data_IF_236967073697
#
_entry.id   IF_236967073697
#
_cell.length_a   1.000
_cell.length_b   1.000
_cell.length_c   1.000
_cell.angle_alpha   90.00
_cell.angle_beta   90.00
_cell.angle_gamma   90.00
#
_symmetry.space_group_name_H-M   'P 1'
#
loop_
_entity.id
_entity.type
_entity.pdbx_description
1 polymer ?
#
# COMPACT_ATOMS: atom_id res chain seq x y z
N UNK A 1 34.14 86.15 17.54
CA UNK A 1 34.21 84.91 16.90
C UNK A 1 32.67 84.34 17.19
N UNK A 2 31.68 84.79 16.12
CA UNK A 2 30.48 83.83 16.09
C UNK A 2 30.28 82.37 15.29
N UNK A 3 30.34 81.62 16.11
CA UNK A 3 29.86 80.28 14.89
C UNK A 3 28.70 79.75 14.61
N UNK A 4 28.43 79.97 13.45
CA UNK A 4 27.32 80.34 12.67
C UNK A 4 26.92 78.67 12.54
N UNK A 5 25.87 77.87 14.11
CA UNK A 5 25.33 76.84 13.40
C UNK A 5 24.36 76.30 12.12
N UNK A 6 25.05 75.82 11.06
CA UNK A 6 24.32 75.79 9.79
C UNK A 6 22.91 74.52 10.13
N UNK A 7 21.82 75.53 10.25
CA UNK A 7 20.75 73.92 10.82
C UNK A 7 20.59 73.25 9.42
N UNK A 8 20.83 72.32 8.70
CA UNK A 8 20.38 71.77 7.71
C UNK A 8 19.13 71.49 7.71
N UNK A 9 17.96 72.52 7.51
CA UNK A 9 16.73 71.57 7.07
C UNK A 9 16.91 70.11 6.32
N UNK A 10 16.38 69.06 7.12
CA UNK A 10 16.06 67.64 6.57
C UNK A 10 14.20 67.95 5.81
N UNK A 11 14.61 68.14 4.65
CA UNK A 11 13.09 68.25 3.55
C UNK A 11 12.87 66.34 3.65
N UNK A 12 11.86 65.97 4.17
CA UNK A 12 11.46 64.64 4.22
C UNK A 12 10.58 64.75 2.53
N UNK A 13 11.30 64.09 1.74
CA UNK A 13 10.12 64.42 0.44
C UNK A 13 9.22 63.27 0.83
N UNK A 14 7.94 63.65 0.66
CA UNK A 14 6.69 62.84 0.41
C UNK A 14 6.66 61.66 -0.94
N UNK A 15 6.09 60.45 -0.85
CA UNK A 15 5.89 59.44 -1.92
C UNK A 15 4.84 60.41 -2.93
N UNK A 16 5.82 60.49 -4.23
CA UNK A 16 4.89 60.86 -5.24
C UNK A 16 2.97 59.56 -5.79
N UNK A 17 1.95 60.06 -5.67
CA UNK A 17 0.70 59.76 -6.32
C UNK A 17 1.43 58.16 -7.47
N UNK A 18 2.25 58.42 -8.37
CA UNK A 18 2.75 57.69 -9.41
C UNK A 18 3.69 56.40 -8.96
N UNK A 19 4.18 56.93 -7.64
CA UNK A 19 5.19 56.03 -6.86
C UNK A 19 4.17 54.94 -5.83
N UNK A 20 3.40 55.32 -5.23
CA UNK A 20 2.46 54.54 -4.50
C UNK A 20 1.66 54.18 -5.86
N UNK A 21 1.22 54.25 -6.52
CA UNK A 21 0.12 53.51 -7.46
C UNK A 21 1.38 51.98 -8.27
N UNK A 22 2.61 52.29 -8.22
CA UNK A 22 3.52 51.49 -8.54
C UNK A 22 3.79 50.42 -7.90
N UNK A 23 4.21 50.91 -6.40
CA UNK A 23 4.43 49.77 -5.33
C UNK A 23 3.10 49.25 -4.94
N UNK A 24 2.00 49.64 -4.97
CA UNK A 24 0.80 48.54 -5.17
C UNK A 24 0.59 47.80 -6.14
N UNK A 25 0.70 48.29 -7.70
CA UNK A 25 0.83 46.91 -8.41
C UNK A 25 1.66 45.94 -8.45
N UNK A 26 3.23 46.57 -7.88
CA UNK A 26 3.82 45.45 -7.53
C UNK A 26 3.67 44.47 -6.64
N UNK A 27 3.12 45.09 -5.64
CA UNK A 27 2.66 44.39 -4.57
C UNK A 27 1.97 43.17 -4.76
N UNK A 28 0.37 43.50 -5.51
CA UNK A 28 -0.58 43.05 -5.70
C UNK A 28 0.16 41.56 -6.78
N UNK A 29 0.93 41.70 -7.90
CA UNK A 29 2.14 40.88 -8.34
C UNK A 29 2.45 39.83 -7.66
N UNK A 30 3.06 40.05 -6.47
CA UNK A 30 3.97 39.68 -5.75
C UNK A 30 3.17 38.72 -5.17
N UNK A 31 1.74 39.12 -4.42
CA UNK A 31 0.61 38.54 -4.04
C UNK A 31 0.43 37.60 -4.76
N UNK A 32 -0.12 38.09 -6.02
CA UNK A 32 -0.51 36.57 -6.76
C UNK A 32 0.35 35.37 -6.72
N UNK A 33 1.63 35.94 -7.39
CA UNK A 33 2.93 34.93 -7.73
C UNK A 33 3.27 34.01 -6.21
N UNK A 34 3.19 34.35 -4.99
CA UNK A 34 3.17 33.85 -3.86
C UNK A 34 1.83 33.01 -3.68
N UNK A 35 1.26 33.19 -3.92
CA UNK A 35 -0.64 32.42 -3.91
C UNK A 35 -0.37 30.94 -4.98
N UNK A 36 -0.11 31.50 -5.86
CA UNK A 36 0.22 30.49 -6.84
C UNK A 36 0.97 29.18 -6.52
N UNK A 37 2.32 29.55 -6.42
CA UNK A 37 3.79 28.85 -5.44
C UNK A 37 2.44 28.23 -4.16
N UNK A 38 2.18 29.01 -3.22
CA UNK A 38 1.98 28.01 -2.19
C UNK A 38 0.68 27.18 -2.64
N UNK A 39 -0.05 27.37 -3.41
CA UNK A 39 -1.36 26.10 -4.09
C UNK A 39 -0.18 24.85 -4.74
N UNK A 40 0.44 25.36 -5.65
CA UNK A 40 1.49 24.23 -5.87
C UNK A 40 1.97 23.52 -5.02
N UNK A 41 2.94 24.37 -4.00
CA UNK A 41 3.26 23.38 -2.70
C UNK A 41 2.52 22.41 -2.31
N UNK A 42 1.20 23.21 -1.61
CA UNK A 42 -0.03 22.30 -1.19
C UNK A 42 -0.33 21.06 -1.78
N UNK A 43 -0.30 21.08 -2.85
CA UNK A 43 -0.61 19.94 -4.14
C UNK A 43 0.21 19.15 -3.82
N UNK A 44 1.14 19.79 -4.26
CA UNK A 44 2.64 18.20 -3.79
C UNK A 44 2.87 17.66 -2.85
N UNK A 45 2.78 18.28 -2.08
CA UNK A 45 2.66 17.64 -0.48
C UNK A 45 1.72 16.81 -0.18
N UNK A 46 0.72 17.22 -0.67
CA UNK A 46 -0.61 16.60 -0.38
C UNK A 46 -0.20 14.67 -0.94
N UNK A 47 0.16 15.09 -2.27
CA UNK A 47 0.63 13.36 -3.16
C UNK A 47 1.79 12.88 -2.16
N UNK A 48 2.72 13.69 -1.82
CA UNK A 48 3.89 13.28 -1.69
C UNK A 48 3.65 12.55 -0.31
N UNK A 49 3.09 13.10 0.94
CA UNK A 49 2.29 12.38 2.09
C UNK A 49 1.61 11.14 1.81
N UNK A 50 0.66 10.92 0.92
CA UNK A 50 -0.64 9.78 0.75
C UNK A 50 0.47 8.80 0.05
N UNK A 51 1.83 8.96 -0.69
CA UNK A 51 1.83 7.95 -1.31
C UNK A 51 3.25 7.34 -0.22
N UNK A 52 3.38 7.86 0.82
CA UNK A 52 4.24 7.29 1.52
C UNK A 52 3.55 7.12 2.44
N UNK A 53 2.36 7.08 2.62
CA UNK A 53 1.41 6.13 3.52
C UNK A 53 1.09 5.28 3.12
N UNK A 54 0.51 5.11 1.66
CA UNK A 54 0.17 3.74 0.96
C UNK A 54 1.68 2.50 0.78
N UNK A 55 2.81 3.09 0.58
CA UNK A 55 4.01 2.42 0.93
C UNK A 55 4.22 2.16 1.26
N UNK A 56 4.00 2.42 2.93
CA UNK A 56 4.34 2.07 4.32
C UNK A 56 3.20 0.41 4.18
N UNK A 57 1.83 1.01 4.20
CA UNK A 57 0.74 0.24 4.27
C UNK A 57 1.22 -1.18 3.24
N UNK A 58 1.35 -0.98 2.32
CA UNK A 58 1.44 -1.90 1.13
C UNK A 58 2.87 -2.65 1.67
N UNK A 59 4.09 -2.53 2.15
CA UNK A 59 4.68 -3.64 2.52
C UNK A 59 4.32 -4.16 3.97
N UNK A 60 3.74 -3.52 4.84
CA UNK A 60 3.12 -3.80 6.14
C UNK A 60 2.54 -5.16 5.48
N UNK A 61 1.23 -4.92 4.69
CA UNK A 61 0.31 -5.76 4.07
C UNK A 61 1.40 -7.31 3.55
N UNK A 62 2.39 -6.88 2.63
CA UNK A 62 3.08 -8.30 2.30
C UNK A 62 3.92 -8.88 3.36
N UNK A 63 4.15 -8.08 4.58
CA UNK A 63 5.16 -8.58 5.63
C UNK A 63 4.00 -9.45 6.37
N UNK A 64 2.81 -9.21 6.41
CA UNK A 64 2.14 -10.20 7.05
C UNK A 64 1.50 -11.34 6.28
N UNK A 65 1.44 -11.18 5.07
CA UNK A 65 1.05 -12.25 3.68
C UNK A 65 2.19 -13.45 4.21
N UNK A 66 3.64 -12.55 3.92
CA UNK A 66 4.29 -13.45 3.95
C UNK A 66 4.91 -14.38 5.18
N UNK A 67 4.47 -13.57 6.02
CA UNK A 67 4.48 -14.25 7.43
C UNK A 67 3.63 -15.38 7.95
N UNK A 68 2.13 -14.91 7.52
CA UNK A 68 1.15 -16.33 7.29
C UNK A 68 1.30 -17.07 6.48
N UNK A 69 1.60 -17.14 5.24
CA UNK A 69 1.59 -18.39 3.97
C UNK A 69 3.01 -18.67 4.28
N UNK A 70 4.24 -18.61 5.11
CA UNK A 70 5.59 -18.91 5.37
C UNK A 70 4.84 -20.20 6.30
N UNK A 71 3.95 -19.73 7.04
CA UNK A 71 3.69 -20.81 8.06
C UNK A 71 2.39 -21.77 8.15
N UNK A 72 2.00 -21.66 6.44
CA UNK A 72 0.93 -22.45 6.18
C UNK A 72 1.18 -23.91 6.66
N UNK A 73 -0.07 -24.23 6.88
CA UNK A 73 0.03 -25.97 7.48
C UNK A 73 -1.27 -26.65 7.12
N UNK A 74 -1.06 -27.94 7.67
CA UNK A 74 -3.10 -28.64 7.65
C UNK A 74 -3.66 -28.52 8.71
N UNK A 75 -4.65 -28.38 8.07
CA UNK A 75 -5.95 -27.63 9.09
C UNK A 75 -5.85 -28.94 10.33
N UNK A 76 -7.02 -28.59 11.14
CA UNK A 76 -6.93 -29.34 12.43
C UNK A 76 -8.37 -30.40 12.20
N UNK A 77 -8.39 -30.23 11.14
CA UNK A 77 -9.77 -31.15 10.22
C UNK A 77 -9.15 -32.27 9.20
N UNK A 78 -7.78 -32.07 9.06
CA UNK A 78 -6.96 -32.94 8.09
C UNK A 78 -7.12 -32.65 6.77
N UNK A 79 -7.65 -31.49 6.24
CA UNK A 79 -7.91 -30.38 5.34
C UNK A 79 -6.35 -30.70 4.40
N UNK A 80 -5.66 -30.42 3.35
CA UNK A 80 -4.25 -30.07 2.69
C UNK A 80 -3.86 -28.81 3.05
N UNK A 81 -3.15 -28.14 3.54
CA UNK A 81 -2.45 -26.75 3.86
C UNK A 81 -3.30 -26.18 2.88
N UNK A 82 -3.41 -25.88 1.28
CA UNK A 82 -3.62 -25.01 0.63
C UNK A 82 -5.28 -25.61 0.09
N UNK A 83 -5.76 -24.67 0.73
CA UNK A 83 -7.74 -24.80 0.18
C UNK A 83 -8.09 -24.10 -1.25
N UNK A 84 -7.84 -23.32 -1.44
CA UNK A 84 -7.78 -22.78 -2.56
C UNK A 84 -6.62 -21.89 -3.28
N UNK A 85 -6.20 -21.96 -4.62
CA UNK A 85 -5.27 -20.97 -5.07
C UNK A 85 -5.81 -20.47 -6.52
N UNK A 86 -6.44 -19.25 -6.78
CA UNK A 86 -6.84 -18.59 -7.70
C UNK A 86 -6.02 -17.28 -7.78
N UNK A 87 -6.46 -16.42 -8.90
CA UNK A 87 -5.38 -15.24 -9.38
C UNK A 87 -5.63 -14.36 -8.58
N UNK A 88 -6.87 -13.92 -8.40
CA UNK A 88 -7.29 -12.77 -7.42
C UNK A 88 -7.58 -13.52 -5.99
N UNK A 89 -7.29 -14.84 -5.85
CA UNK A 89 -7.71 -15.08 -4.23
C UNK A 89 -6.86 -16.36 -4.16
N UNK A 90 -6.39 -16.62 -2.40
CA UNK A 90 -5.30 -17.52 -2.13
C UNK A 90 -6.03 -17.68 -0.84
N UNK A 91 -6.41 -18.92 -0.41
CA UNK A 91 -7.03 -19.68 1.18
C UNK A 91 -5.85 -20.64 1.33
N UNK A 92 -5.76 -21.12 2.50
CA UNK A 92 -4.74 -21.67 3.43
C UNK A 92 -5.47 -21.63 4.76
N UNK A 93 -4.30 -22.91 5.38
CA UNK A 93 -4.40 -23.16 6.62
C UNK A 93 -3.37 -22.50 7.90
N UNK A 94 -3.45 -22.00 8.93
CA UNK A 94 -2.18 -21.49 9.66
C UNK A 94 -2.27 -20.96 10.86
N UNK A 95 -1.38 -21.45 11.40
CA UNK A 95 -1.83 -20.45 13.16
C UNK A 95 -1.54 -19.33 12.47
N UNK A 96 -2.44 -17.96 13.33
CA UNK A 96 -1.98 -16.74 13.46
C UNK A 96 -2.32 -16.31 14.43
N UNK A 97 -2.82 -16.69 15.22
CA UNK A 97 -3.22 -16.13 16.41
C UNK A 97 -2.32 -16.67 17.57
N UNK A 98 -2.40 -16.71 18.98
CA UNK A 98 -1.66 -17.10 20.29
C UNK A 98 -2.00 -18.18 21.07
N UNK A 99 -3.25 -19.17 20.30
CA UNK A 99 -3.78 -20.15 20.90
C UNK A 99 -3.33 -21.26 19.79
N UNK A 100 -3.72 -22.76 19.86
CA UNK A 100 -3.31 -23.90 19.07
C UNK A 100 -4.05 -24.38 17.54
N UNK A 101 -5.16 -24.00 17.93
CA UNK A 101 -5.84 -23.78 16.54
C UNK A 101 -5.37 -23.02 15.37
N UNK A 102 -5.86 -23.39 13.92
CA UNK A 102 -5.52 -23.27 12.93
C UNK A 102 -6.48 -22.76 12.30
N UNK A 103 -6.54 -21.25 11.90
CA UNK A 103 -7.58 -20.89 11.31
C UNK A 103 -7.50 -20.53 9.16
N UNK A 104 -8.81 -20.75 9.02
CA UNK A 104 -8.71 -20.89 7.44
C UNK A 104 -8.21 -19.31 6.89
N UNK A 105 -7.41 -19.07 6.51
CA UNK A 105 -7.44 -17.61 6.28
C UNK A 105 -7.51 -17.43 4.57
N UNK A 106 -8.00 -16.52 4.22
CA UNK A 106 -8.18 -16.05 3.12
C UNK A 106 -7.59 -14.98 2.60
N UNK A 107 -7.03 -14.41 1.78
CA UNK A 107 -6.70 -13.44 1.25
C UNK A 107 -7.47 -13.15 -0.17
N UNK A 108 -8.16 -12.16 -0.61
CA UNK A 108 -8.56 -12.28 -1.91
C UNK A 108 -8.93 -10.52 -2.02
N UNK A 109 -8.91 -10.23 -3.34
CA UNK A 109 -9.28 -8.82 -4.35
C UNK A 109 -10.94 -8.68 -4.23
N UNK A 110 -11.42 -7.89 -3.47
CA UNK A 110 -13.31 -7.37 -4.00
C UNK A 110 -13.00 -5.73 -4.62
N UNK A 111 -13.29 -5.68 -6.17
CA UNK A 111 -12.87 -4.90 -6.64
C UNK A 111 -11.56 -4.39 -6.67
N UNK A 112 -11.27 -2.86 -5.92
CA UNK A 112 -9.92 -2.34 -5.92
C UNK A 112 -9.61 -2.54 -4.52
N UNK A 113 -10.15 -3.89 -3.56
CA UNK A 113 -9.77 -3.26 -2.31
C UNK A 113 -9.30 -5.02 -1.78
N UNK A 114 -7.65 -4.56 -1.72
CA UNK A 114 -7.15 -6.83 -0.72
C UNK A 114 -8.37 -6.53 0.47
N UNK A 115 -8.73 -7.57 0.53
CA UNK A 115 -9.28 -7.97 2.44
C UNK A 115 -8.45 -9.43 2.64
N UNK A 116 -8.49 -9.48 3.84
CA UNK A 116 -8.12 -10.49 4.48
C UNK A 116 -9.59 -11.27 5.05
N UNK A 117 -9.75 -12.76 5.17
CA UNK A 117 -10.81 -13.52 6.03
C UNK A 117 -10.23 -14.13 6.43
N UNK A 118 -10.83 -14.28 7.66
CA UNK A 118 -10.15 -15.50 8.79
C UNK A 118 -11.39 -15.95 9.35
N UNK A 119 -11.38 -17.53 9.21
CA UNK A 119 -12.11 -18.38 10.23
C UNK A 119 -11.31 -19.14 10.78
N UNK A 120 -12.14 -18.99 12.19
CA UNK A 120 -11.59 -20.08 13.16
C UNK A 120 -12.17 -21.05 13.63
N UNK A 121 -11.87 -22.30 13.32
CA UNK A 121 -12.19 -23.55 13.57
C UNK A 121 -13.31 -23.89 14.79
N UNK A 122 -14.71 -24.49 14.85
CA UNK A 122 -15.43 -24.45 16.15
C UNK A 122 -16.41 -25.49 16.14
N UNK A 123 -16.96 -25.84 17.12
CA UNK A 123 -17.67 -27.49 17.37
C UNK A 123 -16.46 -28.28 17.40
N UNK A 124 -17.68 -29.44 17.96
CA UNK A 124 -16.93 -30.73 18.02
C UNK A 124 -17.84 -32.35 17.65
N UNK A 125 -17.09 -32.74 16.04
CA UNK A 125 -15.96 -32.04 15.73
C UNK A 125 -15.88 -30.68 14.92
N UNK A 126 -14.31 -30.33 15.36
CA UNK A 126 -14.12 -29.13 14.47
C UNK A 126 -14.32 -28.95 13.13
N UNK A 127 -14.56 -27.86 12.94
CA UNK A 127 -15.32 -27.17 11.82
C UNK A 127 -15.26 -25.71 11.23
N UNK A 128 -15.15 -25.36 10.11
CA UNK A 128 -14.76 -24.32 9.21
C UNK A 128 -15.87 -23.72 9.00
N UNK A 129 -16.84 -23.03 9.56
CA UNK A 129 -18.02 -22.91 8.89
C UNK A 129 -17.82 -20.68 8.84
N UNK A 130 -18.35 -20.96 7.01
CA UNK A 130 -17.92 -19.73 6.29
C UNK A 130 -18.74 -18.67 6.80
N UNK A 131 -20.06 -18.90 7.66
CA UNK A 131 -20.56 -17.47 8.37
C UNK A 131 -19.86 -17.14 9.23
N UNK A 132 -18.74 -17.57 10.18
CA UNK A 132 -18.01 -16.94 11.07
C UNK A 132 -17.01 -16.43 10.45
N UNK A 133 -16.55 -16.13 9.28
CA UNK A 133 -15.51 -15.44 8.54
C UNK A 133 -15.40 -14.01 8.62
N UNK A 134 -14.79 -13.20 9.53
CA UNK A 134 -14.21 -12.19 9.80
C UNK A 134 -13.09 -11.41 8.79
N UNK A 135 -14.14 -10.74 8.24
CA UNK A 135 -13.00 -10.15 7.09
C UNK A 135 -12.85 -8.19 7.17
N UNK A 136 -11.81 -8.39 7.15
CA UNK A 136 -11.13 -7.14 7.25
C UNK A 136 -10.38 -6.55 5.74
N UNK A 137 -10.32 -5.15 5.80
CA UNK A 137 -10.10 -4.44 4.55
C UNK A 137 -8.18 -4.34 4.53
N UNK A 138 -7.39 -4.61 4.18
CA UNK A 138 -5.82 -4.49 4.21
C UNK A 138 -5.24 -3.31 3.35
N UNK A 139 -6.28 -2.85 2.15
CA UNK A 139 -4.97 -2.13 1.15
C UNK A 139 -6.49 -1.78 0.43
N UNK A 140 -6.60 -0.75 -0.08
CA UNK A 140 -7.47 0.21 -1.32
C UNK A 140 -6.76 0.07 -2.69
N UNK A 141 -7.40 0.73 -3.25
CA UNK A 141 -6.59 1.16 -4.43
C UNK A 141 -5.99 0.11 -5.53
N UNK A 142 -5.55 -0.89 -5.41
CA UNK A 142 -5.32 -1.99 -5.77
C UNK A 142 -5.88 -2.35 -7.11
N UNK A 143 -4.56 -2.07 -8.35
CA UNK A 143 -5.26 -2.16 -9.68
C UNK A 143 -4.78 -3.75 -10.19
N UNK A 144 -5.57 -3.77 -11.29
CA UNK A 144 -5.32 -5.00 -11.60
C UNK A 144 -6.02 -6.50 -11.21
N UNK A 145 -6.51 -7.83 -12.09
CA UNK A 145 -7.30 -8.52 -11.61
C UNK A 145 -6.46 -9.87 -10.93
N UNK A 146 -5.22 -9.42 -10.67
CA UNK A 146 -4.31 -10.83 -10.72
C UNK A 146 -3.18 -10.53 -9.76
N UNK A 147 -3.03 -10.97 -8.29
CA UNK A 147 -2.08 -10.50 -7.26
C UNK A 147 -1.37 -11.49 -7.10
N UNK A 148 -1.62 -13.42 -7.85
CA UNK A 148 -1.11 -14.76 -7.31
C UNK A 148 -0.44 -14.98 -8.29
N UNK A 149 0.78 -15.48 -8.34
CA UNK A 149 1.18 -16.45 -9.05
C UNK A 149 1.75 -17.70 -7.82
N UNK A 150 1.70 -19.17 -8.87
CA UNK A 150 2.04 -19.89 -8.32
C UNK A 150 3.24 -20.64 -9.08
N UNK A 151 3.95 -20.88 -8.26
CA UNK A 151 5.50 -22.08 -8.66
C UNK A 151 5.47 -23.31 -8.11
N UNK A 152 6.13 -24.28 -8.94
CA UNK A 152 6.10 -25.38 -8.73
C UNK A 152 7.61 -25.60 -7.57
N UNK A 153 8.15 -26.67 -7.46
CA UNK A 153 9.50 -27.44 -6.93
C UNK A 153 10.96 -26.64 -7.89
N UNK A 154 10.40 -26.64 -9.36
CA UNK A 154 11.49 -26.73 -10.64
C UNK A 154 11.49 -25.13 -10.83
N UNK A 155 10.82 -23.84 -9.99
CA UNK A 155 11.18 -22.80 -9.84
C UNK A 155 12.73 -22.29 -9.74
N UNK A 156 13.34 -22.25 -10.97
CA UNK A 156 14.93 -21.70 -10.45
C UNK A 156 14.74 -20.10 -11.24
N UNK A 157 13.51 -18.96 -10.74
CA UNK A 157 13.59 -17.53 -10.83
C UNK A 157 13.06 -16.79 -11.79
N UNK A 158 13.12 -18.05 -13.20
CA UNK A 158 12.84 -17.75 -14.70
C UNK A 158 11.55 -18.70 -14.82
N UNK A 159 10.93 -19.46 -14.71
CA UNK A 159 10.33 -20.29 -15.41
C UNK A 159 9.07 -19.77 -14.93
N UNK A 160 8.37 -20.03 -16.07
CA UNK A 160 6.91 -19.19 -16.07
C UNK A 160 5.64 -20.27 -14.97
N UNK A 161 4.85 -18.83 -14.14
CA UNK A 161 4.14 -19.47 -13.29
C UNK A 161 3.25 -20.76 -13.96
N UNK A 162 2.96 -21.38 -12.91
CA UNK A 162 1.49 -22.96 -13.15
C UNK A 162 0.10 -22.06 -13.90
N UNK A 163 0.09 -22.79 -14.64
CA UNK A 163 -1.50 -22.12 -15.65
C UNK A 163 -2.53 -22.89 -14.34
N UNK A 164 -3.42 -21.92 -14.58
CA UNK A 164 -5.01 -22.43 -13.90
C UNK A 164 -5.70 -23.19 -14.99
N UNK A 165 -6.81 -23.80 -13.95
CA UNK A 165 -6.30 -23.90 -13.07
C UNK A 165 -5.52 -24.68 -11.85
N UNK A 166 -5.05 -24.46 -11.12
CA UNK A 166 -3.72 -24.57 -10.19
C UNK A 166 -3.81 -26.21 -9.92
N UNK A 167 -3.11 -26.92 -10.06
CA UNK A 167 -2.63 -28.21 -9.60
C UNK A 167 -2.04 -27.86 -7.96
N UNK A 168 -2.99 -27.89 -6.64
CA UNK A 168 -3.02 -27.68 -5.91
C UNK A 168 -1.49 -28.29 -4.95
N UNK A 169 -1.51 -29.32 -5.62
CA UNK A 169 -0.35 -30.28 -4.40
C UNK A 169 1.41 -29.78 -5.49
N UNK A 170 0.97 -29.40 -6.45
CA UNK A 170 2.66 -28.84 -7.13
C UNK A 170 3.25 -27.69 -6.49
N UNK A 171 2.01 -26.74 -5.41
CA UNK A 171 2.54 -25.61 -5.40
C UNK A 171 3.25 -25.54 -3.92
N UNK A 172 4.75 -24.95 -4.64
CA UNK A 172 5.58 -24.67 -3.68
C UNK A 172 6.21 -23.48 -3.08
N UNK A 173 5.60 -22.86 -3.93
CA UNK A 173 6.21 -21.47 -4.26
C UNK A 173 4.99 -19.98 -4.15
N UNK A 174 4.63 -18.91 -3.93
CA UNK A 174 3.56 -18.38 -3.95
C UNK A 174 4.69 -17.04 -4.45
N UNK A 175 4.13 -16.06 -5.64
CA UNK A 175 4.47 -14.70 -5.50
C UNK A 175 3.15 -13.81 -5.21
N UNK A 176 3.63 -12.61 -4.52
CA UNK A 176 2.39 -11.69 -4.75
C UNK A 176 3.02 -10.35 -5.45
N UNK A 177 2.31 -10.04 -5.98
CA UNK A 177 2.38 -9.03 -6.94
C UNK A 177 1.24 -7.88 -6.21
N UNK A 178 1.38 -6.96 -5.83
CA UNK A 178 0.33 -5.98 -5.63
C UNK A 178 0.47 -4.15 -6.38
N UNK A 179 -0.43 -4.11 -7.29
CA UNK A 179 -0.28 -2.75 -7.85
C UNK A 179 -1.44 -1.78 -7.13
N UNK A 180 -1.18 -0.64 -6.68
CA UNK A 180 -1.62 0.35 -6.21
C UNK A 180 -1.73 1.27 -6.51
N UNK A 181 -2.54 2.10 -7.14
CA UNK A 181 -2.45 3.50 -7.49
C UNK A 181 -4.06 4.26 -7.31
N UNK A 182 -3.90 5.46 -6.00
CA UNK A 182 -4.62 6.49 -5.61
C UNK A 182 -5.64 6.98 -6.49
N UNK A 183 -5.06 7.48 -7.69
CA UNK A 183 -5.53 8.36 -8.71
C UNK A 183 -4.79 8.46 -10.10
N UNK A 184 -4.96 7.11 -11.00
CA UNK A 184 -4.83 6.67 -12.16
C UNK A 184 -4.57 8.22 -13.49
N UNK A 185 -4.98 9.45 -12.76
CA UNK A 185 -5.15 10.27 -13.91
C UNK A 185 -3.87 11.16 -13.49
N UNK A 186 -3.55 11.31 -12.41
CA UNK A 186 -2.74 12.08 -11.70
C UNK A 186 -1.28 11.26 -11.15
N UNK A 187 0.15 12.07 -11.06
CA UNK A 187 1.12 11.59 -10.74
C UNK A 187 1.06 11.27 -9.16
N UNK A 188 2.20 10.82 -8.05
CA UNK A 188 2.59 9.71 -8.98
C UNK A 188 2.00 8.42 -9.42
N UNK A 189 3.26 7.82 -9.79
CA UNK A 189 3.04 6.78 -10.81
C UNK A 189 2.93 5.41 -9.92
N UNK A 190 2.00 4.45 -9.96
CA UNK A 190 1.48 3.54 -9.73
C UNK A 190 2.71 2.53 -9.01
N UNK A 191 2.22 2.21 -7.73
CA UNK A 191 3.82 1.72 -7.03
C UNK A 191 3.33 0.64 -6.83
N UNK A 192 4.42 -0.40 -7.13
CA UNK A 192 4.34 -1.89 -7.46
C UNK A 192 5.33 -2.62 -6.19
N UNK A 193 4.41 -3.56 -5.32
CA UNK A 193 4.82 -4.12 -4.27
C UNK A 193 5.04 -5.84 -5.22
N UNK A 194 5.90 -6.59 -4.72
CA UNK A 194 6.13 -7.80 -5.19
C UNK A 194 7.34 -8.16 -4.34
N UNK A 195 6.34 -9.95 -3.92
CA UNK A 195 7.43 -10.47 -3.32
C UNK A 195 7.13 -12.49 -3.66
N UNK A 196 7.97 -13.27 -2.68
CA UNK A 196 7.86 -14.62 -2.79
C UNK A 196 8.26 -15.32 -1.73
N UNK A 197 7.04 -16.55 -1.44
CA UNK A 197 7.12 -16.86 -0.45
C UNK A 197 7.13 -18.18 -0.03
N UNK A 198 7.93 -19.04 -0.13
CA UNK A 198 7.64 -20.78 -0.19
C UNK A 198 6.98 -20.98 1.36
N UNK A 199 5.80 -22.20 0.60
CA UNK A 199 5.27 -22.57 2.08
C UNK A 199 6.25 -23.64 3.18
N UNK A 200 7.02 -22.98 4.30
CA UNK A 200 7.46 -24.39 5.01
C UNK A 200 7.50 -25.54 5.05
N UNK A 201 6.01 -25.88 5.41
CA UNK A 201 5.51 -27.51 5.47
C UNK A 201 5.09 -28.35 4.03
N UNK A 202 5.74 -27.34 2.76
CA UNK A 202 5.59 -28.06 1.51
C UNK A 202 6.88 -28.15 0.67
N UNK A 203 8.00 -28.10 1.89
CA UNK A 203 9.12 -27.72 1.07
C UNK A 203 9.64 -29.66 0.99
N UNK A 204 9.79 -30.45 -0.41
CA UNK A 204 10.58 -31.13 -0.37
C UNK A 204 12.14 -31.60 0.86
N UNK A 205 11.78 -32.08 1.74
CA UNK A 205 13.61 -32.42 2.64
C UNK A 205 14.07 -33.20 1.47
N UNK A 206 15.04 -32.00 0.73
CA UNK A 206 15.75 -33.10 -0.04
C UNK A 206 17.81 -33.23 0.93
#
# INVERSE_FOLDING_TARGET
>A
MQNKLKNGKNTASGFTLIETLFGVAIFVLIIGALTLFSKSVWVNNSFISAGLVDTNAGRQVLKTMVSEIRTASTSDTGTYVINQAGASSFTFFANIDTDTLKEKVRYFLSGTTLQRGVIKPTGSPLSYNAANEKISTLLQNVQGSSIFEYFDKNYDGTTAPLSFPINIPNVRLVKITITTDADPNRPPAPMIFSTQVSIRNLKDNL
#
